data_IF_728251645682
#
_entry.id   IF_728251645682
#
_cell.length_a   1.000
_cell.length_b   1.000
_cell.length_c   1.000
_cell.angle_alpha   90.00
_cell.angle_beta   90.00
_cell.angle_gamma   90.00
#
_symmetry.space_group_name_H-M   'P 1'
#
loop_
_entity.id
_entity.type
_entity.pdbx_description
1 polymer ?
#
# COMPACT_ATOMS: atom_id res chain seq x y z
N UNK A 1 -77.72 -8.17 -13.48
CA UNK A 1 -76.44 -7.92 -12.23
C UNK A 1 -75.41 -8.65 -11.99
N UNK A 2 -73.99 -8.16 -12.50
CA UNK A 2 -72.83 -8.85 -12.20
C UNK A 2 -72.45 -7.52 -11.02
N UNK A 3 -71.01 -7.73 -10.35
CA UNK A 3 -70.40 -8.93 -10.24
C UNK A 3 -69.96 -9.00 -9.10
N UNK A 4 -68.65 -9.73 -8.18
CA UNK A 4 -67.76 -9.80 -7.41
C UNK A 4 -66.79 -11.23 -6.81
N UNK A 5 -66.00 -11.30 -7.66
CA UNK A 5 -64.76 -12.56 -7.10
C UNK A 5 -63.79 -12.70 -8.58
N UNK A 6 -62.83 -11.72 -8.39
CA UNK A 6 -61.83 -11.88 -9.68
C UNK A 6 -59.90 -10.78 -9.38
N UNK A 7 -60.17 -11.32 -8.18
CA UNK A 7 -59.05 -10.04 -7.62
C UNK A 7 -57.65 -10.34 -6.53
N UNK A 8 -57.79 -11.97 -6.71
CA UNK A 8 -56.71 -12.92 -5.67
C UNK A 8 -55.74 -13.42 -6.10
N UNK A 9 -56.18 -14.77 -6.98
CA UNK A 9 -55.38 -15.24 -8.28
C UNK A 9 -54.22 -14.52 -9.05
N UNK A 10 -54.11 -12.79 -9.12
CA UNK A 10 -53.48 -12.35 -10.13
C UNK A 10 -51.66 -11.98 -9.26
N UNK A 11 -51.51 -12.29 -7.78
CA UNK A 11 -50.65 -11.34 -7.38
C UNK A 11 -49.76 -12.53 -6.92
N UNK A 12 -50.26 -14.47 -6.89
CA UNK A 12 -49.37 -15.31 -6.73
C UNK A 12 -48.52 -15.63 -8.12
N UNK A 13 -49.44 -15.39 -9.28
CA UNK A 13 -49.00 -15.58 -10.72
C UNK A 13 -47.62 -14.72 -11.23
N UNK A 14 -47.89 -13.60 -10.24
CA UNK A 14 -46.50 -12.52 -10.48
C UNK A 14 -45.15 -12.62 -9.69
N UNK A 15 -45.35 -13.10 -8.76
CA UNK A 15 -44.18 -13.56 -7.67
C UNK A 15 -43.82 -14.96 -7.95
N UNK A 16 -44.40 -15.78 -8.93
CA UNK A 16 -43.36 -17.08 -9.44
C UNK A 16 -42.77 -16.52 -10.77
N UNK A 17 -43.19 -15.66 -11.28
CA UNK A 17 -42.18 -15.24 -12.53
C UNK A 17 -41.18 -14.51 -12.43
N UNK A 18 -41.23 -13.98 -11.33
CA UNK A 18 -39.75 -13.01 -10.47
C UNK A 18 -39.00 -13.76 -10.19
N UNK A 19 -39.29 -15.07 -9.00
CA UNK A 19 -38.09 -16.16 -8.67
C UNK A 19 -37.67 -16.72 -10.10
N UNK A 20 -38.71 -17.25 -11.34
CA UNK A 20 -37.73 -18.08 -11.84
C UNK A 20 -36.65 -17.05 -13.25
N UNK A 21 -36.94 -15.98 -13.29
CA UNK A 21 -36.34 -14.67 -13.78
C UNK A 21 -35.23 -14.56 -13.27
N UNK A 22 -34.86 -14.81 -11.63
CA UNK A 22 -33.82 -14.67 -11.10
C UNK A 22 -32.76 -15.82 -11.07
N UNK A 23 -33.40 -16.82 -10.94
CA UNK A 23 -32.45 -18.12 -11.32
C UNK A 23 -32.07 -18.70 -12.45
N UNK A 24 -32.53 -18.18 -13.33
CA UNK A 24 -32.06 -18.23 -14.95
C UNK A 24 -31.21 -16.77 -15.21
N UNK A 25 -30.83 -15.72 -14.64
CA UNK A 25 -29.83 -14.75 -15.03
C UNK A 25 -28.37 -15.83 -14.23
N UNK A 26 -28.36 -16.34 -13.50
CA UNK A 26 -27.47 -17.13 -12.50
C UNK A 26 -26.39 -17.88 -13.44
N UNK A 27 -26.87 -18.54 -14.47
CA UNK A 27 -26.65 -19.47 -15.32
C UNK A 27 -25.85 -19.91 -16.52
N UNK A 28 -25.86 -18.33 -16.87
CA UNK A 28 -25.10 -17.91 -18.19
C UNK A 28 -24.22 -17.15 -18.82
N UNK A 29 -23.58 -16.95 -17.19
CA UNK A 29 -22.12 -16.68 -17.38
C UNK A 29 -21.37 -17.23 -17.07
N UNK A 30 -21.36 -18.66 -17.27
CA UNK A 30 -20.23 -19.96 -17.06
C UNK A 30 -19.53 -20.81 -18.34
N UNK A 31 -19.26 -19.85 -19.71
CA UNK A 31 -18.92 -20.53 -20.35
C UNK A 31 -17.95 -19.73 -21.59
N UNK A 32 -16.86 -19.53 -21.22
CA UNK A 32 -15.54 -18.73 -21.50
C UNK A 32 -14.41 -18.94 -20.88
N UNK A 33 -13.68 -19.62 -20.86
CA UNK A 33 -12.28 -20.26 -20.23
C UNK A 33 -11.48 -20.86 -21.33
N UNK A 34 -10.82 -19.56 -21.69
CA UNK A 34 -9.39 -20.56 -22.24
C UNK A 34 -8.32 -19.30 -21.83
N UNK A 35 -7.46 -20.26 -21.43
CA UNK A 35 -5.83 -19.51 -20.70
C UNK A 35 -5.54 -18.45 -19.93
N UNK A 36 -5.31 -18.18 -18.64
CA UNK A 36 -5.12 -17.37 -17.78
C UNK A 36 -3.72 -18.47 -16.94
N UNK A 37 -2.75 -18.01 -17.49
CA UNK A 37 -1.73 -19.19 -16.44
C UNK A 37 -1.66 -18.91 -15.09
N UNK A 38 -1.41 -20.01 -14.57
CA UNK A 38 -1.41 -20.66 -13.26
C UNK A 38 -0.43 -19.33 -12.22
N UNK A 39 -1.52 -18.88 -11.02
CA UNK A 39 -0.84 -18.20 -10.08
C UNK A 39 0.42 -18.40 -9.77
N UNK A 40 1.21 -17.55 -9.83
CA UNK A 40 2.75 -17.85 -9.36
C UNK A 40 2.49 -17.63 -7.94
N UNK A 41 3.09 -19.05 -7.49
CA UNK A 41 3.31 -18.90 -5.88
C UNK A 41 3.82 -17.96 -5.16
N UNK A 42 3.75 -17.02 -4.35
CA UNK A 42 3.99 -15.92 -3.40
C UNK A 42 5.59 -16.80 -3.32
N UNK A 43 6.41 -15.97 -3.59
CA UNK A 43 7.81 -16.31 -3.60
C UNK A 43 8.14 -16.44 -1.65
N UNK A 44 8.21 -17.21 -1.46
CA UNK A 44 8.81 -17.60 0.21
C UNK A 44 10.31 -17.07 0.38
N UNK A 45 10.64 -15.58 0.91
CA UNK A 45 11.50 -15.38 0.46
C UNK A 45 12.62 -16.24 0.81
N UNK A 46 13.46 -16.10 -0.16
CA UNK A 46 14.33 -16.90 -0.27
C UNK A 46 15.45 -16.23 0.04
N UNK A 47 16.61 -17.18 0.94
CA UNK A 47 17.33 -16.65 1.70
C UNK A 47 18.99 -16.32 0.68
N UNK A 48 18.94 -15.41 0.56
CA UNK A 48 20.48 -15.00 -0.02
C UNK A 48 20.16 -14.78 -1.43
N UNK A 49 20.67 -13.48 -1.87
CA UNK A 49 21.40 -12.86 -2.99
C UNK A 49 20.60 -12.47 -4.65
N UNK A 50 19.35 -12.63 -4.41
CA UNK A 50 18.18 -12.17 -5.73
C UNK A 50 18.72 -10.28 -5.30
N UNK A 51 19.06 -9.65 -6.43
CA UNK A 51 18.39 -8.04 -6.70
C UNK A 51 17.36 -7.71 -6.23
N UNK A 52 17.06 -6.82 -5.38
CA UNK A 52 15.58 -6.47 -5.14
C UNK A 52 15.81 -5.23 -4.70
N UNK A 53 15.05 -4.55 -4.85
CA UNK A 53 14.83 -3.08 -4.49
C UNK A 53 13.79 -3.14 -3.07
N UNK A 54 14.47 -2.55 -1.96
CA UNK A 54 13.39 -2.05 -0.60
C UNK A 54 13.01 -0.80 -0.38
N UNK A 55 11.65 -0.48 -0.63
CA UNK A 55 11.54 0.97 -0.54
C UNK A 55 11.34 0.80 1.09
N UNK A 56 11.35 2.15 2.17
CA UNK A 56 11.20 2.13 3.24
C UNK A 56 10.70 3.73 3.09
N UNK A 57 9.37 3.81 3.44
CA UNK A 57 8.73 5.02 4.40
C UNK A 57 8.37 4.94 5.21
N UNK A 58 9.39 6.75 5.09
CA UNK A 58 9.96 6.84 6.80
C UNK A 58 8.83 7.74 7.54
N UNK A 59 9.25 7.99 8.45
CA UNK A 59 7.98 8.96 9.37
C UNK A 59 6.61 9.25 8.83
N UNK A 60 5.97 7.68 8.11
CA UNK A 60 4.71 7.84 8.27
C UNK A 60 3.49 8.39 9.04
N UNK A 61 2.69 8.99 8.73
CA UNK A 61 1.51 9.41 9.37
C UNK A 61 0.78 8.89 9.12
N UNK A 62 0.34 7.49 9.99
CA UNK A 62 -0.28 6.45 10.57
C UNK A 62 -0.59 6.07 12.05
N UNK A 63 -1.51 7.26 12.51
CA UNK A 63 -1.87 7.06 13.54
C UNK A 63 -3.38 6.82 13.83
N UNK A 64 -3.97 6.38 15.49
CA UNK A 64 -5.49 5.82 15.50
C UNK A 64 -5.97 6.96 16.69
N UNK A 65 -6.90 7.87 16.11
CA UNK A 65 -7.82 8.45 16.70
C UNK A 65 -8.95 8.00 17.54
N UNK A 66 -9.25 7.82 19.04
CA UNK A 66 -10.56 7.44 19.15
C UNK A 66 -11.61 8.96 19.06
N UNK A 67 -12.85 8.44 17.97
CA UNK A 67 -13.87 9.61 17.49
C UNK A 67 -15.34 9.18 18.61
N UNK A 68 -15.94 9.13 19.68
CA UNK A 68 -16.94 8.46 20.41
C UNK A 68 -16.76 7.34 20.25
N UNK A 69 -17.29 6.65 19.98
CA UNK A 69 -17.34 4.80 19.91
C UNK A 69 -16.31 4.19 18.77
N UNK A 70 -15.93 5.12 18.10
CA UNK A 70 -15.11 4.04 16.72
C UNK A 70 -13.52 4.78 17.03
N UNK A 71 -12.99 4.48 15.79
CA UNK A 71 -11.07 4.54 15.78
C UNK A 71 -11.68 4.85 14.22
N UNK A 72 -10.36 6.01 14.12
CA UNK A 72 -10.63 6.38 12.77
C UNK A 72 -8.72 7.04 12.72
N UNK A 73 -8.24 6.41 11.28
CA UNK A 73 -7.27 7.74 11.17
C UNK A 73 -7.18 8.59 11.05
N UNK A 74 -5.94 8.99 12.11
CA UNK A 74 -5.35 10.71 12.37
C UNK A 74 -5.50 11.23 10.95
N UNK A 75 -6.22 12.31 10.41
CA UNK A 75 -5.85 12.87 9.47
C UNK A 75 -6.37 14.55 9.54
N UNK A 76 -5.45 15.40 8.88
CA UNK A 76 -5.80 16.87 8.42
C UNK A 76 -7.16 17.23 8.91
N UNK A 77 -7.81 16.94 7.34
CA UNK A 77 -9.60 17.17 7.30
C UNK A 77 -10.36 17.02 8.40
N UNK A 78 -10.46 15.83 9.24
CA UNK A 78 -11.59 15.09 9.80
C UNK A 78 -11.43 15.42 11.50
N UNK A 79 -9.83 15.90 11.58
CA UNK A 79 -9.66 15.62 13.26
C UNK A 79 -8.70 16.71 13.30
N UNK A 80 -8.94 17.72 12.62
CA UNK A 80 -8.06 19.33 12.99
C UNK A 80 -8.43 19.59 14.43
N UNK A 81 -9.78 19.44 14.99
CA UNK A 81 -10.14 19.88 16.14
C UNK A 81 -9.58 19.53 17.29
N UNK A 82 -9.28 18.29 17.11
CA UNK A 82 -8.88 17.37 17.88
C UNK A 82 -7.29 17.00 17.95
N UNK A 83 -6.54 17.33 16.83
CA UNK A 83 -4.98 18.10 16.88
C UNK A 83 -4.74 19.45 17.71
N UNK A 84 -5.62 20.60 17.20
CA UNK A 84 -5.30 21.31 17.69
C UNK A 84 -5.61 21.61 18.97
N UNK A 85 -6.05 20.98 19.67
CA UNK A 85 -6.53 20.19 21.45
C UNK A 85 -4.95 19.67 22.02
N UNK A 86 -4.33 19.09 21.15
CA UNK A 86 -3.51 18.29 21.40
C UNK A 86 -2.01 19.23 21.28
N UNK A 87 -1.75 20.20 20.78
CA UNK A 87 -0.89 21.17 20.60
C UNK A 87 -0.03 20.65 19.19
N UNK A 88 -0.87 19.88 18.40
CA UNK A 88 0.02 19.77 17.39
C UNK A 88 -0.51 19.77 16.34
N UNK A 89 0.49 19.99 14.86
CA UNK A 89 0.13 20.90 13.95
C UNK A 89 -0.87 19.95 13.03
N UNK A 90 -1.93 20.56 12.58
CA UNK A 90 -2.86 19.91 11.81
C UNK A 90 -2.28 18.99 10.35
N UNK A 91 -1.69 20.08 10.22
CA UNK A 91 -0.63 19.43 8.53
C UNK A 91 -0.05 18.63 8.07
N UNK A 92 0.31 18.14 9.70
CA UNK A 92 1.13 17.45 9.55
C UNK A 92 0.35 16.13 9.01
N UNK A 93 -0.78 15.98 9.32
CA UNK A 93 -1.76 15.05 9.68
C UNK A 93 -2.03 14.09 8.36
N UNK A 94 -1.09 13.72 7.67
CA UNK A 94 -0.67 13.58 6.22
C UNK A 94 -0.56 11.94 5.63
N UNK A 95 -1.96 11.06 6.62
CA UNK A 95 -2.05 9.88 6.05
C UNK A 95 -2.16 9.26 4.37
N UNK A 96 -2.62 10.46 3.55
CA UNK A 96 -2.73 10.16 2.38
C UNK A 96 -1.22 9.98 1.60
N UNK A 97 -0.37 11.03 1.77
CA UNK A 97 0.98 10.56 1.36
C UNK A 97 1.54 9.04 1.18
N UNK A 98 1.40 8.55 2.50
CA UNK A 98 1.67 7.06 2.41
C UNK A 98 0.66 6.16 1.61
N UNK A 99 -0.29 6.69 1.84
CA UNK A 99 -1.22 5.96 0.40
C UNK A 99 -1.29 5.53 -0.47
N UNK A 100 -1.22 6.88 -1.30
CA UNK A 100 -0.48 7.32 -2.87
C UNK A 100 0.63 6.44 -3.06
N UNK A 101 1.74 6.47 -1.82
CA UNK A 101 3.00 5.59 -2.19
C UNK A 101 2.51 4.33 -2.18
N UNK A 102 1.82 3.84 -1.59
CA UNK A 102 1.91 2.52 -1.64
C UNK A 102 0.90 2.12 -2.47
N UNK A 103 0.06 2.66 -3.15
CA UNK A 103 -0.18 2.38 -4.51
C UNK A 103 0.50 2.73 -5.99
N UNK A 104 1.28 3.68 -6.01
CA UNK A 104 2.36 3.55 -7.07
C UNK A 104 3.56 2.12 -6.88
N UNK A 105 3.64 1.98 -5.31
CA UNK A 105 4.75 0.72 -5.24
C UNK A 105 4.13 -0.71 -5.69
N UNK A 106 2.55 -0.85 -5.22
CA UNK A 106 2.15 -2.45 -5.15
C UNK A 106 1.82 -2.76 -6.68
N UNK A 107 1.72 -1.42 -7.28
CA UNK A 107 0.69 -1.44 -8.66
C UNK A 107 1.81 -1.54 -10.11
N UNK A 108 3.02 -1.22 -8.97
CA UNK A 108 4.13 -0.79 -10.29
C UNK A 108 5.04 -2.61 -10.62
N UNK A 109 5.19 -2.97 -12.09
CA UNK A 109 5.80 -4.45 -13.18
C UNK A 109 6.94 -4.67 -12.08
N UNK A 110 7.89 -3.90 -11.44
CA UNK A 110 8.70 -4.31 -10.42
C UNK A 110 8.08 -5.35 -9.37
N UNK A 111 7.22 -4.82 -8.32
CA UNK A 111 6.16 -5.53 -7.46
C UNK A 111 5.83 -7.16 -7.97
N UNK A 112 4.93 -7.02 -9.13
CA UNK A 112 4.60 -7.72 -10.10
C UNK A 112 5.76 -8.93 -10.27
N UNK A 113 6.73 -8.72 -10.29
CA UNK A 113 8.21 -9.57 -10.63
C UNK A 113 8.97 -9.98 -9.69
N UNK A 114 8.09 -9.23 -8.61
CA UNK A 114 8.76 -10.05 -7.27
C UNK A 114 10.17 -9.52 -6.58
N UNK A 115 10.50 -8.28 -7.16
CA UNK A 115 11.69 -8.11 -7.45
C UNK A 115 11.72 -6.26 -6.37
N UNK A 116 10.66 -6.14 -5.31
CA UNK A 116 10.09 -4.93 -4.70
C UNK A 116 9.88 -5.41 -3.29
N UNK A 117 10.73 -4.87 -2.04
CA UNK A 117 9.64 -5.08 -0.75
C UNK A 117 9.41 -3.38 -0.29
N UNK A 118 8.56 -3.69 0.33
CA UNK A 118 7.85 -2.39 1.48
C UNK A 118 7.68 -2.06 2.55
N UNK A 119 8.76 -1.22 3.06
CA UNK A 119 8.30 -1.52 4.66
C UNK A 119 7.96 0.18 4.70
N UNK A 120 7.05 0.07 5.68
CA UNK A 120 6.27 1.75 6.40
C UNK A 120 6.80 1.69 7.87
N UNK A 121 7.93 3.00 8.19
CA UNK A 121 8.03 3.19 9.46
C UNK A 121 7.02 4.56 9.73
N UNK A 122 6.27 4.49 10.74
CA UNK A 122 5.79 5.13 11.25
C UNK A 122 5.95 5.96 12.76
N UNK A 123 5.86 7.54 12.28
CA UNK A 123 6.25 8.23 13.02
C UNK A 123 6.07 7.87 14.53
N UNK A 124 5.27 7.43 14.79
CA UNK A 124 4.98 6.39 16.45
C UNK A 124 5.60 5.57 16.48
N UNK A 125 6.79 5.41 15.44
CA UNK A 125 7.78 3.82 15.55
C UNK A 125 7.04 2.64 15.45
N UNK A 126 6.54 2.39 14.40
CA UNK A 126 5.79 1.06 14.52
C UNK A 126 6.26 0.62 12.52
N UNK A 127 7.12 -0.01 12.93
CA UNK A 127 7.95 -1.10 11.71
C UNK A 127 6.75 -2.01 10.92
N UNK A 128 5.67 -1.54 9.52
CA UNK A 128 4.94 -2.71 8.97
C UNK A 128 5.84 -3.19 7.92
N UNK A 129 5.96 -4.22 7.85
CA UNK A 129 5.92 -5.12 6.34
C UNK A 129 4.66 -5.32 5.27
N UNK A 130 4.84 -4.86 4.18
CA UNK A 130 3.65 -5.20 3.11
C UNK A 130 3.81 -6.34 2.53
N UNK A 131 3.61 -7.35 2.66
CA UNK A 131 3.54 -8.58 1.21
C UNK A 131 3.55 -7.82 -0.02
N UNK A 132 4.03 -8.67 -1.13
CA UNK A 132 4.14 -8.00 -2.13
C UNK A 132 2.57 -8.49 -3.11
N UNK A 133 1.46 -9.35 -2.33
CA UNK A 133 0.56 -9.52 -2.85
C UNK A 133 -0.65 -8.76 -2.54
N UNK A 134 -0.53 -7.80 -1.61
CA UNK A 134 -1.30 -6.43 -0.84
C UNK A 134 -1.81 -5.94 -1.70
N UNK A 135 -2.88 -5.99 -2.08
CA UNK A 135 -3.77 -5.19 -2.75
C UNK A 135 -4.39 -4.08 -2.01
N UNK A 136 -3.90 -2.74 -2.17
CA UNK A 136 -4.19 -1.69 -1.29
C UNK A 136 -5.02 -0.70 -1.59
N UNK A 137 -6.37 -0.80 -1.22
CA UNK A 137 -7.34 0.10 -0.93
C UNK A 137 -7.42 1.30 -2.29
N UNK A 138 -7.92 1.37 -3.06
CA UNK A 138 -8.18 2.70 -3.83
C UNK A 138 -8.77 3.54 -3.50
N UNK A 139 -9.64 3.59 -2.62
CA UNK A 139 -10.25 4.97 -1.81
C UNK A 139 -9.70 4.99 -0.31
N UNK A 140 -9.44 6.21 0.17
CA UNK A 140 -8.59 6.69 1.00
C UNK A 140 -9.14 5.90 2.20
N UNK A 141 -11.08 6.27 2.23
CA UNK A 141 -11.94 5.60 3.67
C UNK A 141 -11.46 4.29 3.76
N UNK A 142 -11.32 3.34 2.36
CA UNK A 142 -11.02 1.71 2.74
C UNK A 142 -9.98 1.39 3.34
N UNK A 143 -9.21 2.46 2.90
CA UNK A 143 -7.36 2.50 3.43
C UNK A 143 -7.21 2.48 4.84
N UNK A 144 -7.64 3.82 5.32
CA UNK A 144 -8.24 4.16 6.78
C UNK A 144 -8.18 3.15 7.35
N UNK A 145 -9.53 2.49 7.21
CA UNK A 145 -10.16 1.08 7.91
C UNK A 145 -9.01 -0.01 7.85
N UNK A 146 -8.19 -0.20 6.52
CA UNK A 146 -7.82 -1.59 7.04
C UNK A 146 -6.04 -0.93 8.02
N UNK A 147 -5.46 0.40 7.86
CA UNK A 147 -4.36 0.87 8.40
C UNK A 147 -5.34 0.85 10.11
N UNK A 148 -6.28 1.24 10.54
CA UNK A 148 -6.94 1.13 12.09
C UNK A 148 -6.84 -0.55 12.17
N UNK A 149 -7.54 -1.29 11.34
CA UNK A 149 -7.29 -2.76 11.86
C UNK A 149 -5.76 -3.16 12.15
N UNK A 150 -4.80 -2.64 11.54
CA UNK A 150 -3.60 -3.27 11.40
C UNK A 150 -3.01 -2.59 12.60
N UNK A 151 -3.06 -1.34 13.01
CA UNK A 151 -2.57 -1.12 14.31
C UNK A 151 -3.23 -1.71 15.67
N UNK A 152 -4.78 -1.73 15.31
CA UNK A 152 -5.24 -2.64 16.61
C UNK A 152 -4.51 -4.24 16.68
N UNK A 153 -4.86 -4.56 15.65
CA UNK A 153 -4.46 -5.87 15.16
C UNK A 153 -3.06 -6.67 15.39
N UNK A 154 -2.22 -5.79 14.87
CA UNK A 154 -0.71 -5.82 14.32
C UNK A 154 -0.82 -6.95 13.17
N UNK A 155 -1.42 -7.35 12.74
CA UNK A 155 -1.47 -7.77 11.25
C UNK A 155 -2.82 -8.07 10.54
N UNK A 156 -2.77 -8.03 9.44
CA UNK A 156 -3.78 -8.00 8.61
C UNK A 156 -3.80 -9.28 7.68
N UNK A 157 -5.18 -10.32 7.58
CA UNK A 157 -4.87 -11.76 6.07
C UNK A 157 -5.78 -11.51 5.91
N UNK A 158 -5.31 -12.04 3.94
CA UNK A 158 -6.13 -12.64 3.58
C UNK A 158 -7.17 -12.70 4.02
N UNK A 159 -8.25 -12.69 2.91
CA UNK A 159 -9.60 -13.59 3.60
C UNK A 159 -10.24 -14.96 3.43
N UNK A 160 -9.04 -15.74 3.04
CA UNK A 160 -9.23 -17.16 3.78
C UNK A 160 -7.88 -17.20 4.93
N UNK A 161 -7.20 -16.00 5.47
CA UNK A 161 -6.72 -16.54 7.07
C UNK A 161 -5.32 -16.91 6.20
N UNK A 162 -5.02 -17.65 5.83
CA UNK A 162 -3.64 -18.29 5.26
C UNK A 162 -2.28 -17.81 4.97
N UNK A 163 -2.43 -15.81 4.55
CA UNK A 163 -1.80 -15.18 4.62
C UNK A 163 -1.30 -13.82 5.18
N UNK A 164 -0.36 -13.58 5.97
CA UNK A 164 -0.04 -12.01 6.35
C UNK A 164 -0.01 -11.15 5.02
N UNK A 165 -1.11 -10.20 5.01
CA UNK A 165 -0.38 -9.37 4.06
C UNK A 165 0.34 -8.06 4.57
N UNK A 166 -0.32 -7.40 5.66
CA UNK A 166 0.24 -6.67 6.41
C UNK A 166 0.35 -7.29 7.82
N UNK A 167 1.91 -6.90 8.61
CA UNK A 167 2.11 -6.99 9.44
C UNK A 167 3.43 -6.09 10.37
N UNK A 168 2.81 -6.02 11.30
CA UNK A 168 3.52 -5.04 12.46
C UNK A 168 5.25 -5.89 12.93
N UNK A 169 5.98 -5.56 12.66
CA UNK A 169 7.33 -6.21 12.70
C UNK A 169 8.25 -5.51 14.04
N UNK A 170 9.57 -5.88 14.55
CA UNK A 170 10.17 -5.40 15.70
C UNK A 170 11.36 -4.60 14.98
N UNK A 171 11.53 -3.56 15.09
CA UNK A 171 12.56 -2.76 15.16
C UNK A 171 13.74 -3.23 15.54
N UNK A 172 14.73 -2.55 14.64
CA UNK A 172 14.99 -1.88 13.85
C UNK A 172 14.89 -2.39 12.21
N UNK A 173 14.74 -1.61 11.40
CA UNK A 173 14.42 -1.96 10.09
C UNK A 173 15.68 -3.02 9.11
N UNK A 174 16.88 -2.02 9.75
CA UNK A 174 18.16 -2.97 9.30
C UNK A 174 18.08 -4.18 9.57
N UNK A 175 17.12 -5.28 10.67
CA UNK A 175 17.87 -6.53 11.15
C UNK A 175 16.49 -6.98 9.99
N UNK A 176 16.12 -6.56 8.90
CA UNK A 176 14.93 -7.47 8.55
C UNK A 176 15.89 -7.35 6.50
N UNK A 177 16.40 -6.81 6.91
CA UNK A 177 17.69 -6.13 5.06
C UNK A 177 18.37 -7.17 4.84
N UNK A 178 18.27 -8.20 3.65
CA UNK A 178 19.62 -8.89 3.36
C UNK A 178 21.17 -8.13 3.51
N UNK A 179 21.65 -9.71 3.63
CA UNK A 179 23.32 -8.76 3.78
C UNK A 179 23.89 -8.57 2.57
N UNK A 180 24.41 -7.32 2.99
CA UNK A 180 25.32 -6.52 1.74
C UNK A 180 24.14 -5.51 0.81
N UNK A 181 23.37 -5.35 1.91
CA UNK A 181 22.23 -4.24 1.25
C UNK A 181 22.89 -2.80 1.54
N UNK A 182 23.08 -2.30 0.02
CA UNK A 182 22.91 -0.76 0.37
C UNK A 182 21.54 -0.14 0.64
N UNK A 183 22.28 1.04 1.11
CA UNK A 183 21.41 2.31 2.21
C UNK A 183 21.82 3.30 1.97
N UNK A 184 20.72 3.89 0.86
CA UNK A 184 20.79 5.21 0.66
C UNK A 184 19.10 6.49 1.35
N UNK A 185 19.65 7.12 1.64
CA UNK A 185 18.37 7.93 1.46
C UNK A 185 18.01 9.13 0.58
N UNK A 186 16.72 9.26 0.57
CA UNK A 186 16.40 10.28 -0.31
C UNK A 186 15.96 11.56 0.34
N UNK A 187 17.00 12.87 -0.39
CA UNK A 187 16.40 14.46 0.06
C UNK A 187 16.65 15.05 -1.65
N UNK A 188 15.80 16.23 -0.95
CA UNK A 188 15.63 17.17 -1.71
C UNK A 188 17.17 18.21 -1.67
N UNK A 189 17.21 18.24 -0.32
CA UNK A 189 18.28 18.85 -0.01
C UNK A 189 19.67 18.29 0.09
N UNK A 190 19.81 17.17 -0.34
CA UNK A 190 21.15 16.25 -0.49
C UNK A 190 22.24 17.20 -0.79
N UNK A 191 23.01 16.89 -0.65
CA UNK A 191 24.42 17.62 -1.54
C UNK A 191 25.06 16.72 -2.53
N UNK A 192 25.13 18.09 -3.53
CA UNK A 192 25.82 17.16 -5.37
C UNK A 192 24.77 17.47 -6.17
N UNK A 193 25.15 17.19 -7.58
CA UNK A 193 23.80 17.35 -7.92
C UNK A 193 22.87 15.76 -8.16
N UNK A 194 22.04 16.20 -8.62
CA UNK A 194 20.59 15.47 -8.56
C UNK A 194 21.15 14.22 -9.30
N UNK A 195 21.06 13.05 -9.27
CA UNK A 195 21.43 11.67 -9.50
C UNK A 195 20.35 10.74 -10.62
N UNK A 196 20.37 10.62 -11.76
CA UNK A 196 19.93 9.76 -12.68
C UNK A 196 19.15 8.41 -11.39
N UNK A 197 18.06 7.96 -11.32
CA UNK A 197 17.80 6.71 -10.42
C UNK A 197 18.03 5.65 -10.86
N UNK A 198 18.42 5.30 -12.56
CA UNK A 198 19.18 4.38 -13.09
C UNK A 198 20.50 4.03 -12.47
N UNK A 199 21.15 4.96 -11.57
CA UNK A 199 22.36 4.67 -11.63
C UNK A 199 22.39 4.20 -10.13
N UNK A 200 21.16 4.24 -9.61
CA UNK A 200 20.59 3.33 -7.79
C UNK A 200 20.79 2.16 -8.35
N UNK A 201 20.35 1.46 -10.00
CA UNK A 201 20.07 -0.09 -10.23
C UNK A 201 21.46 -0.70 -10.63
N UNK A 202 22.51 0.04 -11.09
CA UNK A 202 23.10 -0.51 -11.45
C UNK A 202 24.19 -1.66 -11.25
N UNK A 203 23.95 -1.43 -9.74
CA UNK A 203 24.34 -2.93 -8.73
C UNK A 203 23.89 -4.19 -8.57
N UNK A 204 24.38 -5.13 -8.64
CA UNK A 204 23.38 -6.47 -8.42
C UNK A 204 23.19 -6.62 -7.04
N UNK A 205 23.88 -5.93 -6.56
CA UNK A 205 23.25 -5.81 -4.54
C UNK A 205 21.87 -5.57 -4.22
N UNK A 206 21.37 -5.90 -3.29
CA UNK A 206 19.97 -5.47 -3.08
C UNK A 206 20.49 -3.99 -1.86
N UNK A 207 19.35 -3.16 -2.71
CA UNK A 207 19.46 -1.72 -2.46
C UNK A 207 18.10 -1.41 -1.37
N UNK A 208 18.10 -0.96 -0.48
CA UNK A 208 17.32 0.07 0.26
C UNK A 208 17.04 1.66 -0.12
N UNK A 209 15.78 2.05 0.01
CA UNK A 209 16.04 2.88 -0.67
C UNK A 209 14.66 3.75 0.13
N UNK A 210 14.95 5.26 1.04
CA UNK A 210 14.30 5.34 2.01
C UNK A 210 13.41 7.19 1.63
N UNK A 211 12.30 6.96 1.97
CA UNK A 211 12.01 7.75 0.80
C UNK A 211 10.51 8.02 2.04
N UNK A 212 11.07 10.05 2.23
CA UNK A 212 10.34 10.08 3.23
C UNK A 212 8.41 10.37 3.11
N UNK A 213 7.60 9.87 4.26
CA UNK A 213 6.33 9.74 4.33
C UNK A 213 5.57 10.58 4.73
N UNK A 214 5.81 11.80 5.23
CA UNK A 214 5.70 13.05 6.23
C UNK A 214 4.98 14.16 5.01
N UNK A 215 4.42 14.96 5.55
CA UNK A 215 4.03 16.46 4.94
C UNK A 215 5.20 17.47 4.62
N UNK A 216 6.15 17.80 5.97
CA UNK A 216 7.15 18.30 5.59
C UNK A 216 8.14 17.90 6.50
N UNK A 217 9.53 18.07 6.54
CA UNK A 217 10.62 17.72 6.99
C UNK A 217 11.54 16.81 6.24
N UNK A 218 12.81 16.24 6.74
CA UNK A 218 13.42 15.65 5.65
C UNK A 218 13.81 14.11 6.73
N UNK A 219 14.59 13.16 5.81
CA UNK A 219 15.12 12.16 5.90
C UNK A 219 16.07 12.02 6.96
N UNK A 220 15.86 11.86 8.48
CA UNK A 220 16.64 11.69 9.06
C UNK A 220 17.01 10.13 9.84
N UNK A 221 18.08 9.56 9.23
CA UNK A 221 18.09 7.54 9.74
C UNK A 221 19.59 7.74 9.96
N UNK A 222 20.02 7.01 11.01
CA UNK A 222 21.34 6.17 10.92
C UNK A 222 22.16 5.32 10.44
N UNK A 223 20.87 4.73 9.28
CA UNK A 223 21.43 3.69 8.90
C UNK A 223 21.64 3.39 7.49
N UNK A 224 21.68 4.65 6.95
CA UNK A 224 22.23 5.45 5.78
C UNK A 224 23.63 5.67 5.30
N UNK A 225 24.34 5.08 4.15
CA UNK A 225 25.51 5.09 3.88
C UNK A 225 25.33 6.47 2.54
N UNK A 226 24.62 6.99 2.43
CA UNK A 226 24.33 8.35 1.73
C UNK A 226 22.93 8.98 1.19
N UNK A 227 23.10 10.14 0.78
CA UNK A 227 21.95 11.10 0.81
C UNK A 227 21.34 11.02 0.02
N UNK A 228 20.75 10.70 -1.63
CA UNK A 228 21.01 11.40 -3.05
C UNK A 228 19.43 12.11 -2.87
N UNK A 229 20.01 13.17 -4.05
CA UNK A 229 18.81 13.87 -5.06
C UNK A 229 18.21 12.89 -6.03
N UNK A 230 17.10 13.05 -6.35
CA UNK A 230 16.68 12.43 -7.76
C UNK A 230 16.04 13.64 -8.95
N UNK A 231 16.10 14.74 -8.11
CA UNK A 231 15.46 15.61 -9.25
C UNK A 231 15.97 17.14 -8.68
N UNK A 232 16.41 18.45 -9.67
CA UNK A 232 16.37 19.60 -9.15
C UNK A 232 15.45 20.47 -8.57
N UNK A 233 14.22 19.33 -8.92
CA UNK A 233 12.72 20.15 -8.04
C UNK A 233 12.32 18.87 -7.18
N UNK A 234 11.53 20.22 -6.22
CA UNK A 234 11.08 18.84 -5.19
C UNK A 234 9.73 17.92 -5.35
N UNK A 235 9.98 16.74 -4.89
CA UNK A 235 8.73 15.62 -5.30
C UNK A 235 8.22 15.62 -4.89
N UNK A 236 6.85 15.04 -4.83
CA UNK A 236 5.60 14.16 -3.81
C UNK A 236 6.76 12.87 -3.64
N UNK A 237 6.58 12.00 -2.59
CA UNK A 237 6.93 11.06 -2.16
C UNK A 237 6.11 10.08 -2.99
N UNK A 238 4.58 9.77 -3.67
CA UNK A 238 4.51 9.06 -4.72
C UNK A 238 5.25 9.54 -5.72
N UNK A 239 5.77 10.51 -6.61
CA UNK A 239 6.23 10.50 -7.40
C UNK A 239 7.73 10.21 -7.48
N UNK A 240 8.51 10.25 -6.48
CA UNK A 240 9.82 9.67 -5.91
C UNK A 240 9.57 7.94 -6.01
N UNK A 241 8.66 7.43 -5.12
CA UNK A 241 8.38 6.19 -5.89
C UNK A 241 8.49 5.12 -7.12
N UNK A 242 7.53 6.40 -7.77
CA UNK A 242 7.65 6.15 -9.41
C UNK A 242 8.58 5.85 -9.84
N UNK A 243 9.31 7.09 -9.96
CA UNK A 243 10.68 7.30 -10.57
C UNK A 243 11.73 6.28 -10.14
N UNK A 244 11.69 5.44 -8.71
CA UNK A 244 12.75 4.47 -7.83
C UNK A 244 11.85 3.41 -8.94
N UNK A 245 10.68 2.78 -8.92
CA UNK A 245 10.64 2.05 -9.47
C UNK A 245 10.51 1.79 -10.93
N UNK A 246 10.03 2.71 -11.92
CA UNK A 246 10.12 3.13 -13.35
C UNK A 246 12.11 2.94 -13.75
N UNK A 247 12.99 3.15 -12.80
CA UNK A 247 14.24 3.27 -13.44
C UNK A 247 14.79 2.01 -13.23
N UNK A 248 14.48 1.04 -12.01
CA UNK A 248 14.64 -0.18 -11.44
C UNK A 248 14.36 -1.04 -12.41
N UNK A 249 12.87 -1.11 -13.38
CA UNK A 249 12.14 -1.48 -14.08
C UNK A 249 13.03 -1.70 -15.10
N UNK A 250 13.63 -0.65 -15.61
CA UNK A 250 14.26 -0.28 -17.39
C UNK A 250 15.87 -0.79 -17.17
N UNK A 251 16.40 -0.30 -15.88
CA UNK A 251 17.88 -1.29 -16.00
C UNK A 251 17.45 -3.39 -15.51
N UNK A 252 16.57 -3.44 -14.69
CA UNK A 252 16.50 -4.54 -14.68
C UNK A 252 15.73 -5.95 -16.03
N UNK A 253 14.75 -5.13 -16.84
CA UNK A 253 14.29 -5.66 -17.75
C UNK A 253 13.11 -6.44 -17.56
N UNK A 254 12.25 -5.38 -16.63
CA UNK A 254 11.22 -5.75 -16.18
C UNK A 254 10.11 -4.56 -17.27
N UNK A 255 8.85 -5.69 -17.36
CA UNK A 255 8.29 -4.83 -19.25
C UNK A 255 6.76 -5.39 -19.19
#
# INVERSE_FOLDING_TARGET
>A
MAPRKKRAARHEEDEEEEEEKTSSNAERSSRGVSDVPAANKAPKVAKGEERRLIVILEGAMLETVKQGKTFELLNCDRHRGTLAKAGRDPGMARPDITHQCLLMLQDSPLNRAGMLQVFVHTQRNALVAIAPQTRIPRTFERFSGLMVQLLHKLNVRNADGKQKLLKVIKNPVTSHLPPGCIKVATSFHADGEPVHPRTLANDDRPIAVVVGAFAHGSVNVDYTEQTVSLSSYPLSAALTCTKLCSAFEEVWGVH
#
